data_IF_580017877632
#
_entry.id   IF_580017877632
#
_cell.length_a   1.000
_cell.length_b   1.000
_cell.length_c   1.000
_cell.angle_alpha   90.00
_cell.angle_beta   90.00
_cell.angle_gamma   90.00
#
_symmetry.space_group_name_H-M   'P 1'
#
loop_
_entity.id
_entity.type
_entity.pdbx_description
1 polymer ?
#
# COMPACT_ATOMS: atom_id res chain seq x y z
N UNK A 1 11.48 -11.78 2.10
CA UNK A 1 12.17 -11.76 3.25
C UNK A 1 11.68 -11.50 4.20
N UNK A 2 12.34 -12.16 6.02
CA UNK A 2 11.43 -11.57 7.15
C UNK A 2 12.52 -10.99 8.08
N UNK A 3 12.56 -9.67 8.30
CA UNK A 3 13.36 -9.07 9.07
C UNK A 3 13.23 -7.75 9.28
N UNK A 4 12.95 -7.23 10.37
CA UNK A 4 12.43 -5.85 11.27
C UNK A 4 13.27 -5.96 12.01
N UNK A 5 13.75 -4.40 12.58
CA UNK A 5 14.74 -3.61 13.43
C UNK A 5 13.58 -3.23 14.59
N UNK A 6 14.17 -3.13 15.58
CA UNK A 6 12.87 -2.99 16.54
C UNK A 6 13.52 -2.10 17.52
N UNK A 7 13.36 -0.74 17.87
CA UNK A 7 14.64 0.27 18.31
C UNK A 7 13.79 0.54 19.97
N UNK A 8 13.85 0.11 21.32
CA UNK A 8 13.86 0.51 22.38
C UNK A 8 14.70 1.10 23.29
N UNK A 9 14.73 2.08 23.39
CA UNK A 9 15.93 3.25 24.26
C UNK A 9 15.62 2.95 25.59
N UNK A 10 14.21 2.43 25.94
CA UNK A 10 13.98 1.89 27.57
C UNK A 10 14.86 0.47 27.71
N UNK A 11 15.58 0.63 28.67
CA UNK A 11 16.18 -0.76 28.94
C UNK A 11 15.36 -1.64 29.81
N UNK A 12 13.81 -1.34 30.84
CA UNK A 12 13.40 -2.16 31.25
C UNK A 12 12.32 -2.33 30.16
N UNK A 13 11.83 -1.73 29.90
CA UNK A 13 10.97 -2.14 28.57
C UNK A 13 11.56 -2.98 27.51
N UNK A 14 12.74 -3.10 26.67
CA UNK A 14 13.07 -3.44 26.15
C UNK A 14 13.55 -5.12 26.54
N UNK A 15 14.28 -5.29 27.53
CA UNK A 15 13.96 -6.28 28.46
C UNK A 15 13.14 -7.29 28.34
N UNK A 16 11.66 -6.53 28.89
CA UNK A 16 10.62 -7.66 28.82
C UNK A 16 10.08 -7.46 27.36
N UNK A 17 10.06 -6.42 26.27
CA UNK A 17 10.13 -7.20 25.21
C UNK A 17 10.22 -8.40 24.91
N UNK A 18 12.26 -8.09 24.57
CA UNK A 18 12.67 -9.44 24.65
C UNK A 18 12.01 -10.93 25.01
N UNK A 19 11.80 -11.22 26.22
CA UNK A 19 11.15 -12.02 27.09
C UNK A 19 10.15 -12.42 26.23
N UNK A 20 9.22 -11.64 25.63
CA UNK A 20 7.88 -12.07 25.21
C UNK A 20 7.92 -12.56 24.24
N UNK A 21 9.28 -12.03 23.07
CA UNK A 21 9.50 -12.40 21.71
C UNK A 21 10.19 -13.57 21.54
N UNK A 22 10.71 -14.43 22.72
CA UNK A 22 11.52 -15.72 23.22
C UNK A 22 11.03 -16.26 23.25
N UNK A 23 9.48 -16.52 24.19
CA UNK A 23 8.30 -17.33 24.76
C UNK A 23 7.52 -17.48 23.26
N UNK A 24 7.32 -16.60 22.58
CA UNK A 24 6.58 -16.70 21.36
C UNK A 24 7.34 -17.41 20.53
N UNK A 25 8.91 -17.82 20.77
CA UNK A 25 9.62 -18.60 19.36
C UNK A 25 10.01 -17.90 18.50
N UNK A 26 10.11 -16.37 18.25
CA UNK A 26 10.46 -15.55 17.33
C UNK A 26 11.97 -15.50 17.72
N UNK A 27 12.99 -16.34 17.80
CA UNK A 27 13.98 -15.66 18.16
C UNK A 27 15.39 -15.88 17.46
N UNK A 28 14.59 -15.83 16.14
CA UNK A 28 16.06 -15.90 15.24
C UNK A 28 15.70 -15.65 13.83
N UNK A 29 16.48 -14.56 12.68
CA UNK A 29 15.94 -13.95 11.84
C UNK A 29 16.63 -15.66 10.34
N UNK A 30 15.82 -15.58 9.52
CA UNK A 30 16.29 -16.50 8.04
C UNK A 30 17.67 -15.69 7.58
N UNK A 31 18.68 -16.60 7.35
CA UNK A 31 19.47 -16.18 6.45
C UNK A 31 19.29 -14.94 5.55
N UNK A 32 18.58 -14.92 4.78
CA UNK A 32 18.13 -13.99 3.67
C UNK A 32 17.77 -12.96 4.44
N UNK A 33 17.13 -12.85 5.05
CA UNK A 33 16.56 -11.92 6.06
C UNK A 33 17.50 -10.91 6.22
N UNK A 34 18.91 -11.28 7.10
CA UNK A 34 19.97 -10.34 7.55
C UNK A 34 20.72 -9.69 6.26
N UNK A 35 20.99 -11.02 5.07
CA UNK A 35 22.13 -10.69 3.94
C UNK A 35 21.41 -9.51 3.18
N UNK A 36 20.00 -9.65 3.39
CA UNK A 36 19.15 -8.35 2.06
C UNK A 36 18.74 -6.64 3.23
N UNK A 37 18.65 -7.24 4.65
CA UNK A 37 18.64 -5.90 5.33
C UNK A 37 20.10 -5.35 5.40
N UNK A 38 20.94 -6.17 5.44
CA UNK A 38 22.37 -5.40 5.25
C UNK A 38 22.96 -4.72 3.84
N UNK A 39 22.16 -5.41 2.63
CA UNK A 39 22.95 -4.87 1.47
C UNK A 39 21.86 -3.59 1.54
N UNK A 40 20.15 -3.80 1.70
CA UNK A 40 19.35 -2.75 1.88
C UNK A 40 19.97 -1.67 2.50
N UNK A 41 20.19 -1.30 3.47
CA UNK A 41 20.84 0.16 3.94
C UNK A 41 22.59 0.50 3.70
N UNK A 42 22.93 -0.82 3.34
CA UNK A 42 24.58 0.08 3.29
C UNK A 42 24.27 0.04 1.88
N UNK A 43 23.94 -0.22 0.53
CA UNK A 43 23.88 0.47 -0.91
C UNK A 43 22.98 0.46 -1.26
N UNK A 44 21.25 0.73 -0.73
CA UNK A 44 19.98 1.16 -1.40
C UNK A 44 19.58 2.07 -1.36
N UNK A 45 20.26 3.25 -0.79
CA UNK A 45 19.71 4.43 -0.73
C UNK A 45 19.77 4.61 -2.37
N UNK A 46 20.59 5.03 -3.08
CA UNK A 46 20.15 5.62 -4.88
C UNK A 46 18.61 4.79 -5.37
N UNK A 47 18.70 3.74 -5.06
CA UNK A 47 17.64 2.90 -5.84
C UNK A 47 16.16 3.42 -5.13
N UNK A 48 16.75 3.97 -3.95
CA UNK A 48 15.12 3.95 -3.30
C UNK A 48 14.99 5.64 -3.37
N UNK A 49 15.95 6.28 -3.72
CA UNK A 49 16.16 7.73 -4.04
C UNK A 49 15.12 7.81 -6.22
N UNK A 50 15.46 7.40 -6.64
CA UNK A 50 14.87 6.80 -7.93
C UNK A 50 13.31 6.18 -7.51
N UNK A 51 13.30 5.22 -6.67
CA UNK A 51 11.97 4.81 -6.42
C UNK A 51 11.19 5.64 -5.78
N UNK A 52 11.21 6.79 -5.24
CA UNK A 52 10.68 8.06 -4.82
C UNK A 52 10.12 8.67 -5.51
N UNK A 53 11.28 8.94 -6.68
CA UNK A 53 10.73 9.99 -7.89
C UNK A 53 10.00 9.36 -8.76
N UNK A 54 9.64 8.05 -9.07
CA UNK A 54 9.10 7.24 -9.75
C UNK A 54 7.68 6.96 -8.82
N UNK A 55 7.73 6.61 -7.82
CA UNK A 55 5.97 6.24 -6.82
C UNK A 55 5.38 7.79 -7.35
N UNK A 56 6.33 9.09 -6.54
CA UNK A 56 5.46 10.46 -6.80
C UNK A 56 5.12 10.39 -8.30
N UNK A 57 5.62 10.50 -9.12
CA UNK A 57 4.92 10.26 -10.51
C UNK A 57 3.96 9.60 -10.49
N UNK A 58 3.77 7.93 -9.99
CA UNK A 58 2.42 7.43 -10.23
C UNK A 58 1.66 7.63 -9.71
N UNK A 59 1.72 8.62 -7.95
CA UNK A 59 0.84 8.81 -7.72
C UNK A 59 0.47 10.08 -8.36
N UNK A 60 0.87 11.23 -8.89
CA UNK A 60 0.45 12.54 -9.65
C UNK A 60 -0.17 12.15 -10.96
N UNK A 61 0.21 11.20 -11.41
CA UNK A 61 -0.36 10.58 -12.97
C UNK A 61 -2.03 9.96 -11.87
N UNK A 62 -1.80 9.02 -11.22
CA UNK A 62 -3.44 8.51 -10.41
C UNK A 62 -4.17 9.45 -10.37
N UNK A 63 -3.81 10.60 -9.47
CA UNK A 63 -4.51 11.89 -9.13
C UNK A 63 -5.23 12.77 -10.66
N UNK A 64 -4.31 12.79 -11.70
CA UNK A 64 -4.52 13.49 -12.73
C UNK A 64 -5.46 12.48 -13.76
N UNK A 65 -5.43 10.81 -13.84
CA UNK A 65 -6.24 10.11 -14.62
C UNK A 65 -7.64 10.29 -13.92
N UNK A 66 -7.82 9.82 -12.41
CA UNK A 66 -8.96 9.54 -11.92
C UNK A 66 -10.27 11.01 -11.99
N UNK A 67 -8.78 11.98 -11.73
CA UNK A 67 -9.86 13.59 -11.38
C UNK A 67 -10.38 14.02 -13.30
N UNK A 68 -9.97 13.38 -14.14
CA UNK A 68 -9.77 13.69 -15.38
C UNK A 68 -11.41 12.83 -15.89
N UNK A 69 -11.14 11.35 -15.73
CA UNK A 69 -12.16 10.30 -16.47
C UNK A 69 -13.12 9.76 -15.21
N UNK A 70 -12.78 9.54 -13.99
CA UNK A 70 -13.70 8.83 -12.98
C UNK A 70 -14.06 10.07 -12.42
N UNK A 71 -14.69 11.09 -12.72
CA UNK A 71 -15.12 12.42 -11.19
C UNK A 71 -16.07 11.91 -10.04
N UNK A 72 -16.56 11.11 -10.05
CA UNK A 72 -17.43 10.04 -8.90
C UNK A 72 -16.39 9.73 -7.79
N UNK A 73 -14.90 9.07 -8.06
CA UNK A 73 -14.12 9.15 -7.78
C UNK A 73 -12.86 10.22 -7.14
N UNK A 74 -12.60 10.71 -5.66
CA UNK A 74 -11.91 11.25 -5.19
C UNK A 74 -11.01 10.50 -4.75
N UNK A 75 -9.49 11.19 -5.07
CA UNK A 75 -8.26 10.88 -4.84
C UNK A 75 -7.53 11.82 -3.91
N UNK A 76 -7.42 11.00 -2.35
CA UNK A 76 -6.40 11.59 -1.33
C UNK A 76 -4.81 12.02 -1.81
N UNK A 77 -4.31 12.55 -1.95
CA UNK A 77 -2.93 12.54 -2.45
C UNK A 77 -2.11 12.14 -1.08
N UNK A 78 -1.70 11.04 -0.97
CA UNK A 78 -0.75 10.55 0.27
C UNK A 78 0.68 11.55 0.41
N UNK A 79 0.89 12.07 1.57
CA UNK A 79 2.27 12.47 1.92
C UNK A 79 3.30 11.23 2.05
N UNK A 80 2.84 10.17 1.89
CA UNK A 80 3.46 8.87 2.21
C UNK A 80 2.99 7.61 2.04
N UNK A 81 3.82 6.69 1.97
CA UNK A 81 3.75 5.50 1.55
C UNK A 81 3.25 4.94 -0.17
N UNK A 82 3.17 3.71 -0.80
CA UNK A 82 2.90 3.71 -2.32
C UNK A 82 1.52 3.13 -2.07
N UNK A 83 0.70 3.35 -1.34
CA UNK A 83 -0.63 3.25 -1.38
C UNK A 83 -1.72 4.49 -1.23
N UNK A 84 -2.93 4.22 -2.23
CA UNK A 84 -3.57 5.61 -2.72
C UNK A 84 -5.00 5.33 -2.20
N UNK A 85 -5.59 6.43 -1.38
CA UNK A 85 -6.77 5.89 -0.81
C UNK A 85 -7.82 6.70 -2.19
N UNK A 86 -9.17 6.40 -2.36
CA UNK A 86 -9.97 6.42 -3.62
C UNK A 86 -11.33 6.84 -2.81
N UNK A 87 -11.76 7.69 -2.38
CA UNK A 87 -13.56 7.81 -1.87
C UNK A 87 -13.85 7.83 -2.91
N UNK A 88 -15.48 6.53 -2.78
CA UNK A 88 -15.80 5.69 -3.84
C UNK A 88 -17.48 6.20 -3.52
N UNK A 89 -17.53 7.44 -2.38
CA UNK A 89 -18.54 7.40 -1.80
C UNK A 89 -19.66 8.41 -2.49
N UNK A 90 -19.94 8.81 -3.82
CA UNK A 90 -20.82 9.42 -5.14
C UNK A 90 -20.42 8.27 -5.78
N UNK A 91 -20.20 7.43 -5.91
CA UNK A 91 -20.72 5.71 -6.62
C UNK A 91 -22.01 5.55 -5.82
N UNK A 92 -23.19 5.11 -7.19
CA UNK A 92 -24.30 4.64 -6.51
C UNK A 92 -24.50 3.43 -6.36
N UNK A 93 -22.65 2.75 -5.29
CA UNK A 93 -23.19 1.45 -5.43
C UNK A 93 -22.93 1.62 -3.71
N UNK A 94 -23.60 -0.15 -3.08
CA UNK A 94 -23.42 -0.20 -2.08
C UNK A 94 -21.42 -0.67 -1.83
N UNK A 95 -21.18 -0.96 -0.62
CA UNK A 95 -19.40 -0.98 -0.64
C UNK A 95 -19.47 -2.59 -1.33
N UNK A 96 -20.34 -3.51 -1.18
CA UNK A 96 -20.21 -4.81 -1.45
C UNK A 96 -20.51 -5.24 -2.57
N UNK A 97 -21.90 -4.35 -3.64
CA UNK A 97 -21.72 -3.93 -4.93
C UNK A 97 -20.80 -3.61 -6.04
N UNK A 98 -19.79 -2.43 -5.24
CA UNK A 98 -18.48 -1.65 -5.77
C UNK A 98 -17.76 -2.81 -5.55
N UNK A 99 -17.54 -3.71 -4.57
CA UNK A 99 -16.13 -4.40 -4.52
C UNK A 99 -16.78 -5.50 -5.38
N UNK A 100 -17.88 -6.04 -5.62
CA UNK A 100 -18.35 -7.22 -6.60
C UNK A 100 -17.64 -6.57 -8.38
N UNK A 101 -18.55 -5.09 -8.24
CA UNK A 101 -18.05 -4.34 -9.59
C UNK A 101 -16.60 -4.32 -10.15
N UNK A 102 -15.88 -3.79 -9.36
CA UNK A 102 -14.40 -3.88 -9.62
C UNK A 102 -13.46 -5.25 -9.68
N UNK A 103 -13.98 -6.57 -8.94
CA UNK A 103 -13.43 -7.58 -9.62
C UNK A 103 -14.17 -7.85 -10.50
N UNK A 104 -15.56 -7.99 -10.72
CA UNK A 104 -15.85 -8.69 -12.20
C UNK A 104 -15.98 -8.14 -13.17
N UNK A 105 -16.38 -7.04 -13.09
CA UNK A 105 -16.24 -6.01 -14.65
C UNK A 105 -15.19 -5.52 -14.36
N UNK A 106 -14.30 -4.66 -14.08
CA UNK A 106 -12.93 -4.03 -13.44
C UNK A 106 -11.84 -4.78 -14.04
N UNK A 107 -12.15 -6.55 -13.62
CA UNK A 107 -11.08 -7.09 -13.68
C UNK A 107 -9.88 -6.97 -12.44
N UNK A 108 -9.87 -5.88 -11.29
CA UNK A 108 -9.70 -5.49 -10.79
C UNK A 108 -9.01 -5.91 -9.13
N UNK A 109 -8.18 -6.40 -8.39
CA UNK A 109 -8.07 -6.89 -7.17
C UNK A 109 -7.51 -5.64 -6.19
N UNK A 110 -8.64 -4.85 -5.49
CA UNK A 110 -8.16 -3.66 -4.92
C UNK A 110 -8.53 -3.86 -3.53
N UNK A 111 -7.73 -3.58 -2.18
CA UNK A 111 -8.14 -3.41 -0.58
C UNK A 111 -9.35 -2.90 -0.69
N UNK A 112 -10.19 -3.32 -0.34
CA UNK A 112 -11.76 -2.78 -0.06
C UNK A 112 -11.32 -2.21 1.57
N UNK A 113 -12.00 -1.18 1.20
CA UNK A 113 -11.34 -0.08 2.59
C UNK A 113 -12.31 -0.62 3.47
N UNK A 114 -13.15 -1.24 3.83
CA UNK A 114 -14.23 -2.12 5.05
C UNK A 114 -13.07 -2.71 6.25
N UNK A 115 -12.31 -3.09 5.06
CA UNK A 115 -10.92 -3.99 6.01
C UNK A 115 -9.85 -3.14 7.33
N UNK A 116 -10.29 -1.76 7.27
CA UNK A 116 -9.97 -0.98 7.93
C UNK A 116 -10.66 -0.15 9.00
N UNK A 117 -11.91 -0.37 9.03
CA UNK A 117 -12.79 -0.36 10.12
C UNK A 117 -14.14 0.36 8.95
N UNK A 118 -15.05 0.75 9.91
CA UNK A 118 -16.64 1.35 9.22
C UNK A 118 -15.98 2.76 8.89
N UNK A 119 -14.88 3.76 9.09
CA UNK A 119 -14.90 4.92 8.25
C UNK A 119 -14.43 4.64 7.14
N UNK A 120 -14.15 3.27 6.69
CA UNK A 120 -13.16 2.87 5.45
C UNK A 120 -14.25 2.17 4.23
N UNK A 121 -15.49 2.20 4.63
CA UNK A 121 -16.76 1.41 3.56
C UNK A 121 -16.47 1.95 2.53
N UNK A 122 -17.04 3.41 2.25
CA UNK A 122 -16.55 4.22 1.10
C UNK A 122 -15.45 4.28 0.28
N UNK A 123 -14.53 3.31 0.91
CA UNK A 123 -13.11 3.56 0.04
C UNK A 123 -12.58 2.43 -0.55
N UNK A 124 -11.67 2.83 -1.79
CA UNK A 124 -11.08 1.81 -2.13
C UNK A 124 -9.27 2.00 -2.01
N UNK A 125 -8.41 0.89 -1.70
CA UNK A 125 -7.17 1.23 -1.88
C UNK A 125 -6.41 0.96 -2.37
N UNK A 126 -5.83 1.45 -3.35
CA UNK A 126 -4.83 1.06 -5.06
C UNK A 126 -3.34 0.92 -4.57
N UNK A 127 -2.36 -0.13 -4.64
CA UNK A 127 -1.35 0.27 -4.79
C UNK A 127 -0.24 0.76 -5.87
N UNK A 128 0.34 1.56 -6.24
CA UNK A 128 0.90 2.46 -7.28
C UNK A 128 2.36 1.88 -7.37
N UNK A 129 2.72 1.00 -6.90
CA UNK A 129 4.35 0.98 -6.71
C UNK A 129 4.58 -0.27 -7.87
N UNK A 130 3.84 -0.04 -9.07
CA UNK A 130 4.18 -1.08 -9.98
C UNK A 130 4.48 -0.34 -11.50
N UNK A 131 4.99 -1.09 -12.37
CA UNK A 131 5.35 -0.17 -13.46
C UNK A 131 4.32 0.83 -13.76
N UNK A 132 3.99 1.96 -14.49
CA UNK A 132 3.45 3.03 -15.00
C UNK A 132 2.40 2.20 -15.88
N UNK A 133 2.86 1.08 -17.41
CA UNK A 133 2.21 0.26 -17.87
C UNK A 133 0.94 -0.21 -17.21
N UNK A 134 1.17 -0.93 -15.91
CA UNK A 134 0.44 -1.55 -15.04
C UNK A 134 -0.53 -1.02 -14.40
N UNK A 135 -0.64 0.58 -13.79
CA UNK A 135 -1.15 1.34 -13.71
C UNK A 135 -2.23 1.94 -14.47
N UNK A 136 -1.55 1.72 -15.87
CA UNK A 136 -2.55 2.42 -16.55
C UNK A 136 -3.82 1.54 -16.97
N UNK A 137 -2.83 0.10 -17.35
CA UNK A 137 -4.41 -0.53 -17.63
C UNK A 137 -5.11 -0.75 -16.43
N UNK A 138 -4.58 -0.90 -14.97
CA UNK A 138 -5.76 -1.13 -14.39
C UNK A 138 -6.97 0.20 -14.03
N UNK A 139 -6.20 1.42 -13.83
CA UNK A 139 -7.26 2.57 -14.21
C UNK A 139 -8.12 2.47 -15.79
N UNK A 140 -7.44 1.96 -16.72
CA UNK A 140 -8.00 1.79 -17.60
C UNK A 140 -9.21 1.01 -17.55
N UNK A 141 -9.03 -0.32 -17.10
CA UNK A 141 -10.05 -0.98 -16.91
C UNK A 141 -10.94 -0.72 -16.06
N UNK A 142 -10.40 -0.42 -14.87
CA UNK A 142 -11.75 0.50 -13.96
C UNK A 142 -12.64 1.53 -15.24
N UNK A 143 -12.30 2.44 -15.52
CA UNK A 143 -12.65 3.31 -16.22
C UNK A 143 -13.66 2.84 -17.29
N UNK A 144 -13.44 2.08 -17.80
CA UNK A 144 -14.21 1.17 -18.91
C UNK A 144 -15.44 0.66 -18.23
N UNK A 145 -14.96 0.00 -16.73
CA UNK A 145 -16.30 -1.01 -16.31
C UNK A 145 -17.58 0.00 -15.78
#
# INVERSE_FOLDING_TARGET
>A
LQVSNIFIPNDSLRRRFIKEIDRAGYSQLNTMGIVGCEGAYKVGAPWLDELKEYIQDNIQFTIDYVAKYMPKIHVYRPEGTYLMWLDCSKLPLSPKERDEWIINEAKLWLDTGSMFGVDGEDFERINVACPRKTLEEGLEAWRRA
#
